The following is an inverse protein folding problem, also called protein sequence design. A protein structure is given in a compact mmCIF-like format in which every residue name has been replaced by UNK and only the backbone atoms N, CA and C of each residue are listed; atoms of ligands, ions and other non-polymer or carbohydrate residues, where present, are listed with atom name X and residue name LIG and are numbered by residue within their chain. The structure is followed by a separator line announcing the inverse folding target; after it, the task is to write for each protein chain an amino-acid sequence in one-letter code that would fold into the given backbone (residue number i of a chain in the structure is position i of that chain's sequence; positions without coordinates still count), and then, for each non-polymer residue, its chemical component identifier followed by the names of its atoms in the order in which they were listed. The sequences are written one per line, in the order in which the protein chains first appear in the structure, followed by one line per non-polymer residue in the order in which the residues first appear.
data_IF_182980036334
#
_entry.id   IF_182980036334
#
_cell.length_a   1.000
_cell.length_b   1.000
_cell.length_c   1.000
_cell.angle_alpha   90.00
_cell.angle_beta   90.00
_cell.angle_gamma   90.00
#
_symmetry.space_group_name_H-M   'P 1'
#
loop_
_entity.id
_entity.type
_entity.pdbx_description
1 polymer ?
#
# COMPACT_ATOMS: atom_id res chain seq x y z
N UNK A 1 -9.55 6.93 16.31
CA UNK A 1 -9.90 5.44 16.14
C UNK A 1 -10.61 5.05 15.00
N UNK A 2 -11.65 5.20 14.64
CA UNK A 2 -12.13 5.05 13.04
C UNK A 2 -12.04 6.21 12.16
N UNK A 3 -11.74 7.38 12.46
CA UNK A 3 -11.83 8.77 11.83
C UNK A 3 -9.94 8.87 11.03
N UNK A 4 -9.13 8.31 11.80
CA UNK A 4 -7.76 8.03 11.34
C UNK A 4 -7.28 7.11 9.85
N UNK A 5 -7.84 6.16 10.35
CA UNK A 5 -7.83 5.04 9.21
C UNK A 5 -8.48 5.74 8.03
N UNK A 6 -9.74 6.22 7.88
CA UNK A 6 -10.46 6.67 6.88
C UNK A 6 -9.21 7.93 6.21
N UNK A 7 -8.98 8.96 7.36
CA UNK A 7 -8.28 9.48 6.82
C UNK A 7 -7.18 9.33 5.85
N UNK A 8 -6.51 8.41 6.72
CA UNK A 8 -5.12 7.46 6.40
C UNK A 8 -5.08 7.01 4.78
N UNK A 9 -5.92 6.24 4.73
CA UNK A 9 -6.80 5.68 3.38
C UNK A 9 -6.74 6.80 2.26
N UNK A 10 -7.65 7.70 2.62
CA UNK A 10 -7.84 8.70 1.49
C UNK A 10 -6.66 9.80 1.17
N UNK A 11 -5.35 9.59 1.94
CA UNK A 11 -4.41 9.87 1.85
C UNK A 11 -3.77 9.47 0.44
N UNK A 12 -3.47 8.01 0.56
CA UNK A 12 -2.76 6.79 -0.81
C UNK A 12 -3.61 7.39 -1.73
N UNK A 13 -2.98 6.95 -2.92
CA UNK A 13 -3.15 7.44 -4.34
C UNK A 13 -4.48 6.19 -4.62
N UNK A 14 -5.44 6.63 -5.52
CA UNK A 14 -6.43 5.32 -5.77
C UNK A 14 -5.03 3.78 -6.14
N UNK A 15 -4.80 3.87 -7.06
CA UNK A 15 -3.67 2.74 -7.16
C UNK A 15 -3.06 2.16 -5.74
N UNK A 16 -2.59 2.62 -4.96
CA UNK A 16 -2.14 2.42 -3.77
C UNK A 16 -2.89 2.10 -2.32
N UNK A 17 -4.24 2.87 -2.75
CA UNK A 17 -5.20 2.77 -2.16
C UNK A 17 -6.22 0.86 -1.58
N UNK A 18 -6.31 0.68 -3.42
CA UNK A 18 -6.74 -0.22 -4.10
C UNK A 18 -5.87 -1.74 -3.52
N UNK A 19 -5.08 -1.50 -4.15
CA UNK A 19 -3.93 -3.07 -3.53
C UNK A 19 -3.95 -3.30 -1.96
N UNK A 20 -4.04 -1.97 -1.12
CA UNK A 20 -4.35 -2.27 0.78
C UNK A 20 -5.19 -2.79 0.62
N UNK A 21 -6.68 -2.59 0.11
CA UNK A 21 -7.83 -2.96 0.97
C UNK A 21 -7.64 -4.45 -0.09
N UNK A 22 -7.23 -4.69 -0.75
CA UNK A 22 -7.27 -6.04 -1.59
C UNK A 22 -6.17 -7.12 -0.88
N UNK A 23 -5.13 -6.51 0.06
CA UNK A 23 -4.73 -6.83 0.78
C UNK A 23 -4.92 -7.19 2.01
N UNK A 24 -5.38 -6.51 3.01
CA UNK A 24 -5.52 -6.36 4.19
C UNK A 24 -7.38 -6.11 4.76
N UNK A 25 -8.38 -6.43 3.61
CA UNK A 25 -9.89 -6.50 3.95
C UNK A 25 -10.13 -7.88 3.17
N UNK A 26 -9.48 -8.10 1.50
CA UNK A 26 -10.07 -9.23 0.91
C UNK A 26 -9.15 -10.60 1.18
N UNK A 27 -7.80 -9.94 2.24
CA UNK A 27 -7.52 -11.17 2.26
C UNK A 27 -6.33 -11.87 1.61
N UNK A 28 -6.55 -11.11 -0.09
CA UNK A 28 -5.65 -12.11 -1.24
C UNK A 28 -4.15 -11.69 -0.88
N UNK A 29 -3.34 -12.86 -1.48
CA UNK A 29 -2.10 -13.31 -1.77
C UNK A 29 -1.42 -12.00 -3.15
N UNK A 30 -0.36 -12.01 -3.05
CA UNK A 30 0.44 -10.72 -4.05
C UNK A 30 0.15 -11.79 -5.38
N UNK A 31 -0.13 -12.35 -5.68
CA UNK A 31 -0.43 -13.15 -6.79
C UNK A 31 -1.90 -12.90 -7.55
N UNK A 32 -2.81 -13.28 -5.81
CA UNK A 32 -4.14 -12.72 -6.68
C UNK A 32 -4.43 -11.69 -6.42
N UNK A 33 -3.94 -10.56 -6.40
CA UNK A 33 -3.49 -9.14 -6.27
C UNK A 33 -3.29 -8.86 -7.71
N UNK A 34 -2.43 -9.34 -8.34
CA UNK A 34 -1.30 -9.35 -9.37
C UNK A 34 -2.48 -9.58 -10.55
N UNK A 35 -3.08 -10.59 -10.09
CA UNK A 35 -4.21 -11.47 -11.20
C UNK A 35 -5.41 -10.43 -11.26
N UNK A 36 -6.22 -9.81 -10.41
CA UNK A 36 -6.81 -9.45 -9.96
C UNK A 36 -7.12 -7.97 -10.93
N UNK A 37 -5.73 -7.02 -10.88
CA UNK A 37 -5.53 -5.52 -11.43
C UNK A 37 -4.74 -5.65 -12.61
N UNK A 38 -4.38 -6.83 -13.16
CA UNK A 38 -4.06 -6.83 -14.39
C UNK A 38 -2.52 -6.65 -14.45
N UNK A 39 -1.30 -6.41 -13.32
CA UNK A 39 -0.53 -5.45 -13.16
C UNK A 39 0.93 -6.72 -12.73
N UNK A 40 1.58 -6.43 -12.93
CA UNK A 40 2.90 -7.41 -12.26
C UNK A 40 3.00 -7.32 -10.38
N UNK A 41 3.87 -8.59 -10.15
CA UNK A 41 3.77 -8.64 -9.08
C UNK A 41 4.32 -7.80 -8.25
N UNK A 42 5.62 -7.35 -8.77
CA UNK A 42 6.63 -6.04 -8.39
C UNK A 42 5.87 -4.70 -8.45
N UNK A 43 4.84 -4.17 -9.59
CA UNK A 43 4.17 -3.30 -9.55
C UNK A 43 3.08 -3.31 -7.76
N UNK A 44 2.64 -4.47 -7.64
CA UNK A 44 1.77 -4.89 -6.59
C UNK A 44 2.67 -4.58 -5.07
N UNK A 45 4.13 -5.25 -4.85
CA UNK A 45 4.83 -4.83 -3.83
C UNK A 45 5.39 -3.22 -3.94
N UNK A 46 5.75 -2.29 -4.73
CA UNK A 46 6.26 -1.50 -4.68
C UNK A 46 4.69 -0.66 -4.78
N UNK A 47 3.61 -0.67 -4.91
CA UNK A 47 2.68 -0.24 -4.11
C UNK A 47 2.31 0.02 -2.56
N UNK A 48 2.39 -1.65 -2.41
CA UNK A 48 2.40 -1.56 -1.25
C UNK A 48 3.28 -1.07 -0.40
N UNK A 49 4.22 -0.91 -0.57
CA UNK A 49 5.80 -0.52 0.17
C UNK A 49 5.34 0.80 0.28
N UNK A 50 5.18 1.88 -0.96
CA UNK A 50 4.89 3.02 -0.72
C UNK A 50 3.55 3.31 -0.01
N UNK A 51 2.14 2.89 0.14
CA UNK A 51 1.61 3.09 0.78
C UNK A 51 1.95 2.61 2.32
N UNK A 52 2.79 1.54 2.77
CA UNK A 52 3.08 1.74 4.24
C UNK A 52 3.54 2.35 4.77
N UNK A 53 4.41 2.92 3.78
CA UNK A 53 5.60 4.12 3.85
C UNK A 53 4.54 5.46 4.31
N UNK A 54 3.81 5.45 3.64
CA UNK A 54 2.89 7.05 3.65
C UNK A 54 1.83 6.78 4.76
N UNK A 55 1.29 5.90 5.36
CA UNK A 55 0.81 5.39 6.91
C UNK A 55 1.33 5.84 7.48
N UNK A 56 2.62 4.93 7.71
CA UNK A 56 3.27 5.17 9.14
C UNK A 56 3.74 6.64 9.32
N UNK A 57 4.20 7.69 7.86
CA UNK A 57 4.33 9.32 8.12
C UNK A 57 3.18 9.81 9.54
N UNK A 58 1.60 8.77 8.42
CA UNK A 58 0.46 9.63 8.88
C UNK A 58 0.50 9.17 10.06
N UNK A 59 0.78 8.52 10.52
CA UNK A 59 0.41 7.84 11.83
C UNK A 59 1.33 8.11 13.01
N UNK A 60 2.49 9.34 12.52
CA UNK A 60 3.21 9.18 13.64
C UNK A 60 4.73 7.90 13.87
N UNK A 61 4.68 7.00 13.01
CA UNK A 61 5.87 5.69 13.04
C UNK A 61 6.95 6.72 12.34
N UNK A 62 7.71 6.36 13.00
CA UNK A 62 8.90 6.66 12.35
C UNK A 62 9.85 5.92 11.43
N UNK A 63 10.04 7.43 10.18
CA UNK A 63 9.83 6.86 8.74
C UNK A 63 11.17 6.02 8.11
N UNK A 64 10.76 4.76 7.65
CA UNK A 64 11.76 3.68 7.34
C UNK A 64 12.22 4.27 6.38
N UNK A 65 13.59 4.53 5.90
CA UNK A 65 14.20 5.36 4.92
C UNK A 65 13.54 4.44 3.85
N UNK A 66 13.59 5.56 2.15
CA UNK A 66 13.43 4.90 1.21
C UNK A 66 14.43 4.20 0.92
N UNK A 67 14.14 2.49 0.47
CA UNK A 67 15.09 1.95 -0.71
C UNK A 67 15.54 2.33 -1.46
N UNK A 68 17.05 2.81 -1.70
CA UNK A 68 17.49 3.20 -2.88
C UNK A 68 16.82 2.50 -4.23
N UNK A 69 16.34 2.88 -5.36
CA UNK A 69 15.98 1.79 -6.89
C UNK A 69 17.27 1.48 -7.24
N UNK A 70 17.83 0.22 -7.19
CA UNK A 70 19.01 -0.28 -7.73
C UNK A 70 17.99 -0.30 -9.80
N UNK A 71 18.42 0.55 -10.46
CA UNK A 71 17.93 0.55 -12.22
C UNK A 71 18.54 -0.98 -12.78
#
# INVERSE_FOLDING_TARGET
ELQDVDRVLRSLSPEQREVVLLVAVEQLTYEEVSGALDIPIGTVMSRLSRARERMRQLLGGQAVMPLKVVK
#
